data_IF_497664298065
#
_entry.id   IF_497664298065
#
_cell.length_a   1.000
_cell.length_b   1.000
_cell.length_c   1.000
_cell.angle_alpha   90.00
_cell.angle_beta   90.00
_cell.angle_gamma   90.00
#
_symmetry.space_group_name_H-M   'P 1'
#
loop_
_entity.id
_entity.type
_entity.pdbx_description
1 polymer ?
#
# COMPACT_ATOMS: atom_id res chain seq x y z
N UNK A 1 -19.12 -34.94 -11.46
CA UNK A 1 -19.88 -34.78 -10.03
C UNK A 1 -18.93 -34.38 -8.77
N UNK A 2 -19.06 -33.58 -8.60
CA UNK A 2 -17.97 -32.63 -7.51
C UNK A 2 -17.81 -33.33 -6.46
N UNK A 3 -17.02 -33.80 -5.26
CA UNK A 3 -16.34 -33.75 -4.25
C UNK A 3 -17.27 -33.31 -3.17
N UNK A 4 -18.13 -32.34 -3.29
CA UNK A 4 -19.03 -31.32 -2.39
C UNK A 4 -20.50 -31.41 -2.44
N UNK A 5 -21.25 -32.48 -3.11
CA UNK A 5 -22.41 -32.55 -3.56
C UNK A 5 -23.34 -32.76 -2.48
N UNK A 6 -22.51 -33.82 -1.43
CA UNK A 6 -22.61 -34.55 -0.84
C UNK A 6 -23.08 -33.31 1.06
N UNK A 7 -22.15 -32.55 0.46
CA UNK A 7 -22.20 -31.58 2.01
C UNK A 7 -23.23 -30.61 2.19
N UNK A 8 -23.19 -30.06 0.77
CA UNK A 8 -24.52 -29.49 0.04
C UNK A 8 -26.44 -30.27 0.67
N UNK A 9 -25.70 -31.40 0.12
CA UNK A 9 -27.60 -32.49 0.65
C UNK A 9 -27.56 -32.25 2.57
N UNK A 10 -26.29 -32.25 2.97
CA UNK A 10 -26.25 -32.43 4.41
C UNK A 10 -26.81 -31.00 4.94
N UNK A 11 -26.64 -29.58 4.39
CA UNK A 11 -26.74 -28.96 5.02
C UNK A 11 -28.53 -28.16 4.70
N UNK A 12 -28.79 -28.73 3.51
CA UNK A 12 -30.13 -28.57 3.44
C UNK A 12 -31.21 -29.64 4.29
N UNK A 13 -30.55 -31.06 4.69
CA UNK A 13 -31.68 -31.38 5.24
C UNK A 13 -31.41 -30.71 6.67
N UNK A 14 -30.56 -29.87 7.03
CA UNK A 14 -31.22 -29.72 9.02
C UNK A 14 -31.70 -28.36 8.77
N UNK A 15 -31.89 -27.29 7.52
CA UNK A 15 -32.32 -26.19 7.33
C UNK A 15 -34.19 -26.46 7.50
N UNK A 16 -34.31 -27.99 6.82
CA UNK A 16 -35.83 -28.60 6.50
C UNK A 16 -35.93 -29.38 8.05
N UNK A 17 -35.01 -29.84 8.66
CA UNK A 17 -35.33 -30.27 10.25
C UNK A 17 -36.45 -29.25 11.22
N UNK A 18 -37.52 -28.64 10.57
CA UNK A 18 -38.49 -28.35 11.99
C UNK A 18 -39.23 -29.83 12.26
N UNK A 19 -38.53 -30.08 13.44
CA UNK A 19 -38.71 -31.00 14.22
C UNK A 19 -40.04 -30.61 15.14
N UNK A 20 -41.44 -30.98 14.70
CA UNK A 20 -42.65 -30.96 15.61
C UNK A 20 -41.98 -32.35 15.98
N UNK A 21 -41.29 -32.04 17.83
CA UNK A 21 -41.02 -32.91 18.64
C UNK A 21 -42.50 -32.75 19.96
N UNK A 22 -43.18 -33.79 18.90
CA UNK A 22 -44.47 -33.89 20.17
C UNK A 22 -43.61 -34.49 21.27
N UNK A 23 -43.43 -34.32 22.32
CA UNK A 23 -42.35 -34.81 23.44
C UNK A 23 -43.79 -35.50 24.58
N UNK A 24 -43.79 -37.05 24.36
CA UNK A 24 -44.55 -37.24 25.41
C UNK A 24 -44.26 -36.94 26.43
N UNK A 25 -45.34 -36.58 27.53
CA UNK A 25 -44.41 -35.85 28.91
C UNK A 25 -44.09 -37.65 29.95
N UNK A 26 -43.07 -38.10 29.32
CA UNK A 26 -42.45 -38.91 30.71
C UNK A 26 -41.72 -38.02 31.65
N UNK A 27 -42.66 -38.48 32.75
CA UNK A 27 -42.06 -37.86 34.17
C UNK A 27 -40.82 -37.97 34.39
N UNK A 28 -40.22 -36.40 34.53
CA UNK A 28 -38.81 -35.84 34.66
C UNK A 28 -38.64 -36.93 36.10
N UNK A 29 -37.73 -37.81 35.83
CA UNK A 29 -36.94 -38.36 37.24
C UNK A 29 -35.85 -37.77 37.17
N UNK A 30 -36.05 -36.96 38.26
CA UNK A 30 -34.93 -36.06 38.49
C UNK A 30 -33.71 -37.17 38.97
N UNK A 31 -32.63 -37.19 37.76
CA UNK A 31 -31.46 -37.74 37.84
C UNK A 31 -30.73 -37.29 38.44
N UNK A 32 -30.29 -37.39 39.70
CA UNK A 32 -29.42 -36.75 40.84
C UNK A 32 -28.05 -37.25 40.25
N UNK A 33 -27.78 -36.00 39.31
CA UNK A 33 -26.04 -36.09 38.65
C UNK A 33 -25.16 -36.02 40.02
N UNK A 34 -24.28 -36.96 40.00
CA UNK A 34 -23.27 -36.71 40.86
C UNK A 34 -22.63 -35.57 40.46
N UNK A 35 -21.79 -34.63 41.46
CA UNK A 35 -21.12 -33.47 41.48
C UNK A 35 -19.89 -34.16 40.62
N UNK A 36 -19.72 -33.62 39.66
CA UNK A 36 -18.52 -33.88 38.68
C UNK A 36 -17.02 -33.80 39.67
N UNK A 37 -16.04 -34.81 39.59
CA UNK A 37 -15.41 -34.83 40.53
C UNK A 37 -14.45 -33.57 39.84
N UNK A 38 -14.28 -33.01 40.79
CA UNK A 38 -12.71 -31.80 40.92
C UNK A 38 -12.10 -31.46 39.70
N UNK A 39 -11.06 -32.63 39.92
CA UNK A 39 -10.24 -32.79 38.75
C UNK A 39 -11.17 -32.96 37.14
N UNK A 40 -11.91 -33.40 36.95
CA UNK A 40 -12.61 -33.13 35.72
C UNK A 40 -13.20 -32.00 35.02
N UNK A 41 -13.74 -30.79 36.32
CA UNK A 41 -13.63 -29.32 36.04
C UNK A 41 -12.72 -28.84 35.61
N UNK A 42 -11.72 -29.20 36.71
CA UNK A 42 -10.13 -28.01 35.91
C UNK A 42 -9.61 -29.04 34.96
N UNK A 43 -9.70 -29.88 34.32
CA UNK A 43 -9.47 -30.54 33.14
C UNK A 43 -9.89 -30.06 31.95
N UNK A 44 -11.50 -29.78 31.93
CA UNK A 44 -12.11 -29.51 31.09
C UNK A 44 -11.72 -27.40 30.78
N UNK A 45 -11.69 -27.02 32.18
CA UNK A 45 -11.11 -25.49 32.01
C UNK A 45 -9.72 -25.28 31.37
N UNK A 46 -8.75 -26.14 31.68
CA UNK A 46 -7.38 -26.39 31.25
C UNK A 46 -7.51 -26.23 29.07
N UNK A 47 -8.65 -27.42 28.83
CA UNK A 47 -8.77 -27.72 27.79
C UNK A 47 -9.83 -26.43 26.70
N UNK A 48 -10.30 -25.56 27.40
CA UNK A 48 -11.26 -24.40 27.31
C UNK A 48 -9.89 -23.65 27.45
N UNK A 49 -9.41 -23.22 28.40
CA UNK A 49 -8.37 -22.30 28.25
C UNK A 49 -7.49 -22.42 26.79
N UNK A 50 -6.84 -23.53 26.46
CA UNK A 50 -5.49 -23.83 25.45
C UNK A 50 -6.03 -23.74 24.29
N UNK A 51 -7.83 -24.12 24.33
CA UNK A 51 -8.69 -23.85 22.76
C UNK A 51 -8.71 -22.34 22.20
N UNK A 52 -9.13 -21.62 23.55
CA UNK A 52 -9.05 -20.44 23.13
C UNK A 52 -7.77 -19.68 22.81
N UNK A 53 -7.17 -19.65 23.81
CA UNK A 53 -5.60 -19.32 23.32
C UNK A 53 -4.88 -19.86 22.12
N UNK A 54 -5.44 -20.71 21.36
CA UNK A 54 -5.22 -21.76 19.77
C UNK A 54 -5.99 -20.72 19.17
N UNK A 55 -7.27 -20.28 19.26
CA UNK A 55 -7.85 -19.54 18.38
C UNK A 55 -7.61 -18.15 18.07
N UNK A 56 -7.23 -17.50 19.51
CA UNK A 56 -6.36 -15.86 19.27
C UNK A 56 -5.22 -16.46 18.88
N UNK A 57 -4.23 -17.40 18.55
CA UNK A 57 -3.21 -17.15 17.55
C UNK A 57 -3.46 -17.15 16.11
N UNK A 58 -4.41 -18.25 15.82
CA UNK A 58 -5.17 -18.52 14.23
C UNK A 58 -5.76 -16.96 13.93
N UNK A 59 -6.54 -16.13 14.76
CA UNK A 59 -6.90 -14.91 14.28
C UNK A 59 -5.54 -13.72 14.64
N UNK A 60 -4.65 -13.59 15.13
CA UNK A 60 -3.83 -12.96 15.40
C UNK A 60 -2.81 -13.48 13.33
N UNK A 61 -2.39 -14.63 13.40
CA UNK A 61 -1.96 -14.94 11.71
C UNK A 61 -2.95 -14.66 11.14
N UNK A 62 -4.05 -15.12 11.12
CA UNK A 62 -5.33 -14.62 9.70
C UNK A 62 -4.73 -12.89 9.63
N UNK A 63 -4.83 -12.01 10.90
CA UNK A 63 -5.00 -10.83 10.83
C UNK A 63 -3.35 -10.33 9.85
N UNK A 64 -2.41 -10.58 10.71
CA UNK A 64 -1.36 -10.63 10.05
C UNK A 64 -0.79 -10.58 8.32
N UNK A 65 -1.41 -11.89 8.15
CA UNK A 65 -1.65 -12.61 6.54
C UNK A 65 -2.19 -11.53 5.64
N UNK A 66 -3.78 -10.78 6.75
CA UNK A 66 -4.33 -9.84 5.55
C UNK A 66 -3.53 -8.45 5.68
N UNK A 67 -2.95 -8.36 6.23
CA UNK A 67 -2.22 -6.70 6.76
C UNK A 67 -1.41 -6.97 5.28
N UNK A 68 0.05 -8.04 5.35
CA UNK A 68 0.85 -8.31 4.35
C UNK A 68 0.83 -8.44 3.33
N UNK A 69 -1.01 -8.99 2.98
CA UNK A 69 -1.81 -9.09 1.24
C UNK A 69 -1.78 -7.62 1.03
N UNK A 70 -2.57 -6.87 1.89
CA UNK A 70 -2.80 -5.48 1.83
C UNK A 70 -1.50 -4.42 1.45
N UNK A 71 -0.66 -4.79 1.70
CA UNK A 71 0.63 -3.84 1.75
C UNK A 71 1.38 -4.02 0.75
N UNK A 72 0.72 -5.98 0.09
CA UNK A 72 2.13 -5.96 -1.21
C UNK A 72 1.22 -5.39 -2.19
N UNK A 73 -0.29 -5.81 -2.48
CA UNK A 73 -0.96 -5.20 -3.21
C UNK A 73 -1.41 -3.63 -3.15
N UNK A 74 -1.16 -2.88 -2.28
CA UNK A 74 -1.18 -1.62 -2.31
C UNK A 74 0.44 -1.20 -3.15
N UNK A 75 1.56 -1.58 -2.47
CA UNK A 75 3.18 -1.59 -3.05
C UNK A 75 2.99 -1.91 -4.48
N UNK A 76 2.80 -2.64 -5.20
CA UNK A 76 2.74 -3.37 -6.00
C UNK A 76 2.06 -2.03 -7.25
N UNK A 77 0.66 -1.45 -6.92
CA UNK A 77 -0.10 -0.90 -7.64
C UNK A 77 0.67 0.37 -7.90
N UNK A 78 1.12 1.08 -6.76
CA UNK A 78 2.13 2.19 -6.40
C UNK A 78 3.23 2.21 -7.19
N UNK A 79 3.96 0.90 -7.22
CA UNK A 79 4.80 0.95 -8.16
C UNK A 79 4.86 1.10 -9.86
N UNK A 80 3.77 0.27 -10.38
CA UNK A 80 3.36 -0.20 -11.51
C UNK A 80 3.15 1.78 -11.76
N UNK A 81 2.16 2.39 -10.77
CA UNK A 81 2.03 3.80 -11.60
C UNK A 81 2.99 4.67 -11.79
N UNK A 82 3.74 4.17 -10.30
CA UNK A 82 5.19 5.08 -10.58
C UNK A 82 6.12 4.93 -11.94
N UNK A 83 6.21 3.90 -11.76
CA UNK A 83 6.93 3.36 -13.71
C UNK A 83 6.07 4.17 -14.68
N UNK A 84 5.01 4.36 -14.72
CA UNK A 84 3.62 4.72 -15.51
C UNK A 84 4.47 6.06 -16.12
N UNK A 85 4.65 6.91 -14.35
CA UNK A 85 4.53 8.34 -14.64
C UNK A 85 6.04 8.74 -15.27
N UNK A 86 6.99 7.98 -14.47
CA UNK A 86 8.59 8.29 -15.46
C UNK A 86 8.48 7.64 -16.63
N UNK A 87 8.01 6.56 -17.48
CA UNK A 87 8.12 6.72 -18.68
C UNK A 87 6.95 7.90 -19.30
N UNK A 88 6.01 7.98 -18.85
CA UNK A 88 5.38 9.66 -19.39
C UNK A 88 6.55 10.39 -19.40
N UNK A 89 6.97 10.95 -18.27
CA UNK A 89 7.64 11.83 -18.10
C UNK A 89 9.35 12.21 -19.02
N UNK A 90 9.78 10.85 -19.56
CA UNK A 90 10.61 10.45 -20.61
C UNK A 90 10.08 11.21 -21.73
N UNK A 91 9.00 10.29 -21.93
CA UNK A 91 8.53 10.39 -22.94
C UNK A 91 8.05 11.73 -23.65
N UNK A 92 7.57 12.63 -23.07
CA UNK A 92 7.46 14.02 -23.00
C UNK A 92 8.41 15.15 -23.19
N UNK A 93 9.92 14.72 -22.28
CA UNK A 93 10.85 15.06 -22.44
C UNK A 93 11.49 15.04 -23.99
N UNK A 94 11.63 13.61 -24.34
CA UNK A 94 11.61 13.12 -25.80
C UNK A 94 11.11 13.99 -26.86
N UNK A 95 9.20 14.05 -26.57
CA UNK A 95 8.41 14.76 -27.88
C UNK A 95 8.85 16.83 -27.43
N UNK A 96 9.16 17.10 -26.65
CA UNK A 96 9.26 18.50 -26.31
C UNK A 96 10.67 18.25 -26.98
N UNK A 97 11.83 17.93 -27.25
CA UNK A 97 13.00 17.90 -27.44
C UNK A 97 12.74 17.18 -28.89
N UNK A 98 12.10 17.06 -29.67
CA UNK A 98 11.96 16.35 -31.09
C UNK A 98 10.80 18.08 -31.36
N UNK A 99 10.05 18.39 -30.62
CA UNK A 99 9.11 19.96 -30.96
C UNK A 99 10.36 20.74 -31.28
N UNK A 100 10.91 21.02 -30.32
CA UNK A 100 12.02 22.38 -30.50
C UNK A 100 12.89 22.14 -31.48
N UNK A 101 13.62 21.05 -32.08
CA UNK A 101 14.46 20.38 -33.03
C UNK A 101 13.84 20.93 -34.38
N UNK A 102 12.72 20.42 -34.28
CA UNK A 102 11.64 20.98 -35.75
C UNK A 102 11.13 22.20 -35.68
N UNK A 103 11.42 23.21 -34.21
CA UNK A 103 10.99 24.86 -34.47
C UNK A 103 12.26 25.28 -35.25
N UNK A 104 13.35 24.48 -35.10
CA UNK A 104 15.11 25.11 -35.62
C UNK A 104 15.39 25.90 -34.07
N UNK A 105 14.69 25.51 -33.32
CA UNK A 105 15.67 26.17 -31.50
C UNK A 105 16.17 25.04 -31.05
N UNK A 106 17.85 25.11 -31.51
CA UNK A 106 18.60 23.80 -30.56
C UNK A 106 18.33 23.82 -29.30
N UNK A 107 17.85 22.57 -29.18
CA UNK A 107 17.48 21.77 -27.71
C UNK A 107 18.89 21.55 -26.91
N UNK A 108 18.82 22.65 -26.58
CA UNK A 108 20.51 22.51 -25.78
C UNK A 108 20.00 21.05 -25.05
N UNK A 109 20.72 19.90 -25.83
CA UNK A 109 21.30 18.89 -24.75
C UNK A 109 21.82 19.22 -23.60
N UNK A 110 21.25 18.79 -23.14
CA UNK A 110 22.20 19.26 -21.51
C UNK A 110 22.81 17.91 -21.15
N UNK A 111 24.02 18.13 -21.70
CA UNK A 111 25.16 16.91 -21.46
C UNK A 111 24.77 17.13 -20.01
N UNK A 112 24.94 15.46 -19.59
CA UNK A 112 24.95 15.50 -17.91
C UNK A 112 26.48 16.22 -17.87
N UNK A 113 26.81 16.88 -16.75
CA UNK A 113 28.31 17.04 -16.35
C UNK A 113 29.46 16.51 -16.37
N UNK A 114 28.79 15.02 -16.52
CA UNK A 114 29.20 13.99 -16.17
C UNK A 114 30.38 13.00 -17.49
N UNK A 115 29.79 13.55 -18.59
CA UNK A 115 29.75 13.21 -19.59
C UNK A 115 30.47 14.20 -20.39
N UNK A 116 31.07 14.75 -19.67
CA UNK A 116 31.99 16.30 -20.80
C UNK A 116 33.21 16.04 -19.99
N UNK A 117 34.04 16.33 -21.11
CA UNK A 117 35.56 16.53 -20.92
C UNK A 117 36.13 17.57 -19.81
N UNK A 118 36.61 18.08 -19.37
CA UNK A 118 37.08 18.63 -18.06
C UNK A 118 37.47 19.83 -18.53
N UNK A 119 38.02 20.08 -20.26
CA UNK A 119 37.70 21.28 -20.73
C UNK A 119 36.68 22.16 -21.11
N UNK A 120 35.34 20.89 -21.67
CA UNK A 120 34.51 21.38 -22.46
C UNK A 120 33.58 22.05 -20.39
N UNK A 121 33.87 21.22 -19.15
CA UNK A 121 33.29 21.55 -17.99
C UNK A 121 33.70 23.43 -17.86
N UNK A 122 35.12 23.38 -18.03
CA UNK A 122 35.44 24.66 -17.58
C UNK A 122 35.00 25.88 -18.34
N UNK A 123 34.98 25.52 -19.78
CA UNK A 123 34.24 26.49 -20.62
C UNK A 123 32.58 26.56 -20.61
N UNK A 124 32.06 25.51 -19.50
CA UNK A 124 30.72 25.67 -18.81
C UNK A 124 30.57 26.55 -18.30
N UNK A 125 31.38 26.32 -16.72
CA UNK A 125 31.28 27.15 -15.51
C UNK A 125 31.32 28.78 -16.24
N UNK A 126 32.84 29.29 -17.05
CA UNK A 126 32.53 30.73 -17.58
C UNK A 126 31.60 30.91 -18.12
N UNK A 127 31.01 29.90 -19.45
CA UNK A 127 29.73 30.52 -19.41
C UNK A 127 28.34 31.16 -18.64
N UNK A 128 28.47 30.40 -17.30
CA UNK A 128 27.71 30.43 -16.64
C UNK A 128 27.72 31.81 -15.45
N UNK A 129 29.01 31.82 -15.37
CA UNK A 129 29.81 32.87 -14.63
C UNK A 129 29.23 34.45 -15.60
N UNK A 130 29.52 34.12 -16.68
CA UNK A 130 29.61 35.68 -17.94
C UNK A 130 27.61 35.69 -17.43
N UNK A 131 26.88 34.82 -17.72
CA UNK A 131 25.20 34.82 -17.83
C UNK A 131 25.29 35.58 -16.59
N UNK A 132 25.77 34.91 -15.06
CA UNK A 132 25.76 35.94 -13.48
C UNK A 132 25.92 36.96 -13.83
N UNK A 133 27.14 37.27 -14.20
CA UNK A 133 28.10 38.81 -14.24
C UNK A 133 26.83 39.56 -15.23
N UNK A 134 26.27 39.33 -16.33
CA UNK A 134 25.26 39.55 -17.26
C UNK A 134 23.90 40.24 -16.62
N UNK A 135 23.20 38.98 -15.93
CA UNK A 135 21.99 39.34 -14.85
C UNK A 135 22.40 40.61 -14.00
N UNK A 136 23.22 40.52 -12.91
CA UNK A 136 23.71 41.39 -11.65
C UNK A 136 23.97 42.81 -12.45
N UNK A 137 24.84 42.38 -13.71
CA UNK A 137 25.07 44.25 -14.57
C UNK A 137 23.44 44.48 -14.69
N UNK A 138 22.69 44.04 -15.84
CA UNK A 138 21.07 44.12 -15.57
C UNK A 138 19.89 44.60 -15.01
N UNK A 139 20.33 44.05 -13.53
CA UNK A 139 19.43 44.25 -12.55
C UNK A 139 19.39 45.57 -12.24
N UNK A 140 18.26 46.19 -12.55
CA UNK A 140 17.88 47.80 -12.32
C UNK A 140 18.15 47.29 -10.69
N UNK A 141 18.83 48.82 -9.53
CA UNK A 141 18.51 48.70 -8.36
C UNK A 141 17.20 48.84 -8.16
N UNK A 142 16.76 48.42 -6.89
CA UNK A 142 15.42 47.72 -6.56
C UNK A 142 15.03 48.93 -6.45
N UNK A 143 13.68 49.42 -6.60
CA UNK A 143 13.30 50.79 -6.59
C UNK A 143 13.03 51.17 -4.66
N UNK A 144 13.71 52.29 -5.06
CA UNK A 144 14.04 53.32 -3.60
C UNK A 144 12.90 54.26 -3.57
N UNK A 145 12.13 54.25 -2.57
CA UNK A 145 11.35 55.23 -2.41
C UNK A 145 11.61 56.22 -1.95
N UNK A 146 11.89 57.55 -2.44
CA UNK A 146 12.75 59.08 -1.37
C UNK A 146 12.46 58.47 0.35
N UNK A 147 10.85 58.15 0.43
CA UNK A 147 10.60 58.30 2.38
C UNK A 147 10.55 57.14 2.53
N UNK A 148 10.89 55.79 1.87
CA UNK A 148 10.42 54.57 2.38
C UNK A 148 11.94 53.27 2.34
N UNK A 149 12.66 54.13 1.52
CA UNK A 149 14.14 53.46 1.40
C UNK A 149 13.64 52.33 -0.13
N UNK A 150 14.49 51.02 0.16
CA UNK A 150 14.46 49.45 -1.09
C UNK A 150 13.40 49.08 -0.16
N UNK A 151 12.82 48.50 -1.21
CA UNK A 151 11.64 47.42 -1.50
C UNK A 151 12.23 46.09 -1.35
#
# INVERSE_FOLDING_TARGET
MSSYDWLAQELDALDHATVDASIPAQSRQVVTLNPTPLHWREAAQNWLAKNAEMVAEYERREAELQMDLTMRWTSERSERVERRREYYRDYMAKRRAKDAKAQGRTVRQYRTLKDMTPEERKAHERKLDRERKSRKAGTRPGASHPLFGRF
#
